data_IF_908032048419
#
_entry.id   IF_908032048419
#
_cell.length_a   1.000
_cell.length_b   1.000
_cell.length_c   1.000
_cell.angle_alpha   90.00
_cell.angle_beta   90.00
_cell.angle_gamma   90.00
#
_symmetry.space_group_name_H-M   'P 1'
#
loop_
_entity.id
_entity.type
_entity.pdbx_description
1 polymer ?
#
# COMPACT_ATOMS: atom_id res chain seq x y z
N UNK A 1 13.05 -9.50 -1.63
CA UNK A 1 12.78 -8.21 -0.52
C UNK A 1 13.60 -8.03 0.39
N UNK A 2 14.34 -6.32 0.32
CA UNK A 2 14.36 -6.01 1.68
C UNK A 2 13.94 -5.30 2.70
N UNK A 3 14.45 -4.97 3.83
CA UNK A 3 13.62 -4.18 4.82
C UNK A 3 14.30 -2.54 4.62
N UNK A 4 13.40 -1.75 4.12
CA UNK A 4 13.81 -0.11 3.67
C UNK A 4 13.72 0.18 5.39
N UNK A 5 14.48 1.38 5.56
CA UNK A 5 14.52 1.90 6.81
C UNK A 5 13.94 3.56 6.15
N UNK A 6 14.02 4.45 5.13
CA UNK A 6 13.97 5.79 5.02
C UNK A 6 12.53 5.92 5.11
N UNK A 7 11.74 5.52 6.04
CA UNK A 7 10.28 5.81 5.75
C UNK A 7 10.11 7.54 6.62
N UNK A 8 9.97 8.44 5.79
CA UNK A 8 9.12 9.53 6.51
C UNK A 8 7.68 10.05 6.05
N UNK A 9 7.00 10.47 7.25
CA UNK A 9 5.54 10.91 6.78
C UNK A 9 4.94 11.60 5.68
N UNK A 10 6.41 12.89 5.78
CA UNK A 10 5.97 13.52 4.61
C UNK A 10 6.79 14.48 3.72
N UNK A 11 8.07 13.59 3.56
CA UNK A 11 9.32 13.85 2.85
C UNK A 11 9.53 12.84 2.45
N UNK A 12 9.10 12.61 0.76
CA UNK A 12 9.27 11.08 -0.06
C UNK A 12 11.04 11.11 -0.67
N UNK A 13 11.84 12.08 -0.71
CA UNK A 13 13.05 12.05 -0.78
C UNK A 13 14.00 11.11 -0.62
N UNK A 14 14.41 10.60 1.18
CA UNK A 14 14.96 9.63 1.38
C UNK A 14 14.25 8.36 0.93
N UNK A 15 13.20 7.82 0.61
CA UNK A 15 12.45 6.68 0.52
C UNK A 15 12.67 6.43 -0.89
N UNK A 16 12.50 8.13 -2.14
CA UNK A 16 13.07 7.66 -3.03
C UNK A 16 14.34 7.53 -3.51
N UNK A 17 15.33 8.01 -2.74
CA UNK A 17 16.95 7.48 -3.09
C UNK A 17 16.89 6.27 -3.09
N UNK A 18 16.68 5.28 -1.42
CA UNK A 18 16.77 4.12 -1.03
C UNK A 18 16.08 3.35 -2.03
N UNK A 19 15.01 3.26 -2.57
CA UNK A 19 14.57 2.67 -3.32
C UNK A 19 15.03 2.68 -4.75
N UNK A 20 15.37 3.53 -5.17
CA UNK A 20 16.35 3.65 -6.82
C UNK A 20 17.82 2.73 -6.56
N UNK A 21 18.69 3.08 -5.01
CA UNK A 21 19.51 2.51 -4.99
C UNK A 21 19.37 0.73 -5.16
N UNK A 22 18.60 0.80 -4.36
CA UNK A 22 17.68 -1.16 -4.22
C UNK A 22 17.29 -1.50 -5.61
N UNK A 23 16.71 -0.81 -6.38
CA UNK A 23 16.14 -1.29 -8.10
C UNK A 23 17.90 -1.24 -9.03
N UNK A 24 18.23 -0.44 -8.68
CA UNK A 24 19.55 -0.50 -9.41
C UNK A 24 20.81 -1.54 -8.97
N UNK A 25 20.63 -1.98 -7.66
CA UNK A 25 20.92 -3.23 -7.19
C UNK A 25 20.58 -4.85 -7.76
N UNK A 26 19.03 -4.57 -8.25
CA UNK A 26 19.20 -5.72 -8.69
C UNK A 26 18.10 -6.49 -7.82
N UNK A 27 17.65 -5.68 -6.55
CA UNK A 27 16.56 -6.15 -5.54
C UNK A 27 14.88 -6.32 -6.22
N UNK A 28 14.07 -7.65 -5.45
CA UNK A 28 12.81 -7.47 -5.87
C UNK A 28 11.80 -6.27 -5.52
N UNK A 29 12.55 -5.79 -4.95
CA UNK A 29 11.83 -4.36 -4.05
C UNK A 29 11.91 -4.78 -2.31
N UNK A 30 11.08 -3.66 -1.62
CA UNK A 30 11.65 -3.10 -0.34
C UNK A 30 10.47 -3.71 0.93
N UNK A 31 10.33 -4.09 1.64
CA UNK A 31 9.02 -3.96 2.92
C UNK A 31 9.24 -2.71 3.86
N UNK A 32 8.56 -2.51 4.49
CA UNK A 32 8.70 -1.27 5.58
C UNK A 32 7.79 -0.86 6.68
N UNK A 33 8.02 -0.37 7.18
CA UNK A 33 6.94 -0.27 8.29
C UNK A 33 5.83 0.94 7.54
N UNK A 34 4.49 1.19 8.13
CA UNK A 34 3.81 1.98 7.44
C UNK A 34 3.94 3.41 8.75
N UNK A 35 4.16 4.14 7.81
CA UNK A 35 4.03 5.54 8.66
C UNK A 35 2.80 6.22 9.07
N UNK A 36 1.30 5.45 8.42
CA UNK A 36 0.06 5.85 8.40
C UNK A 36 -0.39 5.51 9.56
N UNK A 37 -0.16 3.29 9.57
CA UNK A 37 -0.84 3.04 10.57
C UNK A 37 -0.26 1.94 11.63
N UNK A 38 0.46 2.31 13.04
CA UNK A 38 0.76 1.74 13.77
C UNK A 38 0.88 0.28 13.96
N UNK A 39 1.89 -0.33 13.49
CA UNK A 39 2.18 -1.89 13.56
C UNK A 39 1.59 -2.42 11.77
N UNK A 40 1.24 -1.45 11.20
CA UNK A 40 1.14 -1.95 9.77
C UNK A 40 2.40 -2.31 8.63
N UNK A 41 2.64 -3.22 7.90
CA UNK A 41 3.27 -3.48 7.02
C UNK A 41 2.98 -2.96 5.24
N UNK A 42 3.84 -2.80 4.87
CA UNK A 42 4.12 -2.00 3.50
C UNK A 42 5.08 -2.63 2.83
N UNK A 43 4.64 -2.76 1.21
CA UNK A 43 5.66 -3.48 0.56
C UNK A 43 5.84 -2.66 -0.89
N UNK A 44 7.00 -2.63 -1.52
CA UNK A 44 7.08 -2.34 -3.21
C UNK A 44 7.72 -3.15 -3.52
N UNK A 45 7.04 -3.74 -4.63
CA UNK A 45 7.41 -4.72 -5.85
C UNK A 45 7.86 -3.64 -6.40
N UNK A 46 9.31 -4.26 -7.30
CA UNK A 46 10.06 -3.51 -8.29
C UNK A 46 9.46 -4.30 -9.92
N UNK A 47 9.17 -5.23 -9.45
CA UNK A 47 9.27 -5.90 -11.13
C UNK A 47 7.44 -6.54 -10.93
N UNK A 48 7.01 -6.88 -12.13
CA UNK A 48 5.76 -7.26 -12.30
C UNK A 48 5.67 -9.02 -11.62
N UNK A 49 6.84 -9.51 -11.30
CA UNK A 49 7.09 -10.79 -11.51
C UNK A 49 7.17 -11.42 -10.20
N UNK A 50 7.21 -10.24 -8.87
CA UNK A 50 7.78 -10.76 -7.99
C UNK A 50 6.40 -11.24 -6.97
N UNK A 51 5.55 -10.40 -7.51
CA UNK A 51 3.63 -10.56 -7.25
C UNK A 51 2.61 -12.37 -8.00
N UNK A 52 2.69 -13.33 -7.54
CA UNK A 52 1.91 -14.36 -8.05
C UNK A 52 1.05 -13.64 -8.44
N UNK A 53 0.06 -14.35 -9.76
CA UNK A 53 -0.66 -14.62 -10.39
C UNK A 53 -1.88 -13.82 -9.38
N UNK A 54 -2.57 -12.82 -9.52
CA UNK A 54 -3.60 -11.76 -8.37
C UNK A 54 -5.05 -12.85 -8.83
N UNK A 55 -5.31 -13.01 -7.96
CA UNK A 55 -6.87 -13.52 -7.56
C UNK A 55 -7.75 -12.24 -7.29
N UNK A 56 -8.44 -11.75 -7.97
CA UNK A 56 -9.10 -11.07 -7.85
C UNK A 56 -10.30 -11.42 -7.11
N UNK A 57 -10.11 -10.40 -5.72
CA UNK A 57 -10.69 -10.23 -4.30
C UNK A 57 -12.40 -10.14 -4.66
N UNK A 58 -12.84 -9.13 -3.39
CA UNK A 58 -13.47 -8.40 -3.13
C UNK A 58 -13.39 -7.59 -4.11
N UNK A 59 -14.85 -7.01 -4.52
CA UNK A 59 -14.97 -5.53 -5.17
C UNK A 59 -15.84 -4.48 -3.49
N UNK A 60 -15.21 -3.34 -3.25
CA UNK A 60 -15.81 -2.22 -2.33
C UNK A 60 -15.60 -0.88 -3.28
N UNK A 61 -16.84 0.06 -2.60
CA UNK A 61 -17.30 1.20 -3.25
C UNK A 61 -16.57 2.11 -2.27
N UNK A 62 -15.89 2.68 -2.25
CA UNK A 62 -15.91 4.00 -0.78
C UNK A 62 -16.78 5.56 -1.19
N UNK A 63 -17.36 5.74 -0.41
CA UNK A 63 -18.57 6.41 -0.67
C UNK A 63 -18.03 7.77 -0.11
N UNK A 64 -17.68 9.06 -1.10
CA UNK A 64 -17.14 10.31 -0.51
C UNK A 64 -18.19 11.19 -0.21
N UNK A 65 -18.30 11.44 0.83
CA UNK A 65 -19.95 12.97 1.00
C UNK A 65 -19.32 14.23 0.68
N UNK A 66 -17.98 14.51 0.66
CA UNK A 66 -17.46 15.54 0.30
C UNK A 66 -16.09 16.28 1.50
N UNK A 67 -15.97 15.85 2.46
CA UNK A 67 -15.71 15.96 3.46
C UNK A 67 -14.89 14.61 4.12
N UNK A 68 -15.37 13.18 4.08
CA UNK A 68 -14.64 12.18 4.22
C UNK A 68 -15.63 10.79 3.98
N UNK A 69 -14.72 9.85 3.94
CA UNK A 69 -15.48 7.99 3.48
C UNK A 69 -16.49 7.91 4.40
N UNK A 70 -17.72 8.06 4.40
CA UNK A 70 -18.39 7.99 5.32
C UNK A 70 -18.79 6.60 5.58
N UNK A 71 -18.75 5.39 4.38
CA UNK A 71 -19.27 4.44 4.55
C UNK A 71 -18.94 3.87 2.72
N UNK A 72 -18.51 2.28 3.41
CA UNK A 72 -18.08 1.33 1.89
C UNK A 72 -18.88 0.03 1.66
N UNK A 73 -19.22 -0.05 0.22
CA UNK A 73 -20.06 -1.04 -0.12
C UNK A 73 -19.07 -2.10 -0.81
N UNK A 74 -19.33 -3.25 0.11
CA UNK A 74 -19.36 -4.74 -0.87
C UNK A 74 -19.75 -4.40 -1.92
N UNK A 75 -19.88 -5.21 -3.03
CA UNK A 75 -20.87 -5.38 -4.36
C UNK A 75 -21.28 -6.72 -4.51
N UNK A 76 -20.06 -7.49 -4.00
CA UNK A 76 -20.92 -9.16 -4.45
C UNK A 76 -22.28 -9.19 -2.81
N UNK A 77 -21.67 -8.37 -1.79
CA UNK A 77 -23.15 -8.99 -0.82
C UNK A 77 -24.01 -7.61 -0.48
N UNK A 78 -24.00 -6.69 -1.18
CA UNK A 78 -24.33 -5.39 -1.22
C UNK A 78 -24.44 -4.80 0.54
N UNK A 79 -23.64 -5.22 1.02
CA UNK A 79 -23.10 -4.80 2.62
C UNK A 79 -22.87 -3.14 2.59
N UNK A 80 -23.40 -2.63 3.50
CA UNK A 80 -22.47 -1.42 3.92
C UNK A 80 -21.81 -1.84 4.88
N UNK A 81 -20.37 -1.33 5.27
CA UNK A 81 -19.64 -1.26 6.49
C UNK A 81 -19.27 -0.08 6.92
N UNK A 82 -19.85 0.77 8.30
CA UNK A 82 -19.25 1.98 9.22
C UNK A 82 -17.63 2.21 8.85
N UNK A 83 -17.57 3.63 8.52
CA UNK A 83 -16.15 4.15 8.84
C UNK A 83 -16.38 4.99 10.06
N UNK A 84 -15.32 4.44 10.76
CA UNK A 84 -14.95 5.33 12.35
C UNK A 84 -14.03 6.10 12.01
#
# INVERSE_FOLDING_TARGET
MVSGSAAHPNDYGPSQVEGRGLRAAGSDGLTWNSVRMPGGSCIGAFWPDVASIPKQGRHYCYHWNGSCVDFVRRYDTSTVLAVS
#
